data_IF_732874218864
#
_entry.id   IF_732874218864
#
_cell.length_a   1.000
_cell.length_b   1.000
_cell.length_c   1.000
_cell.angle_alpha   90.00
_cell.angle_beta   90.00
_cell.angle_gamma   90.00
#
_symmetry.space_group_name_H-M   'P 1'
#
loop_
_entity.id
_entity.type
_entity.pdbx_description
1 polymer ?
#
# COMPACT_ATOMS: atom_id res chain seq x y z
N UNK A 1 20.67 -14.92 13.22
CA UNK A 1 20.91 -13.74 12.14
C UNK A 1 19.39 -12.63 12.10
N UNK A 2 18.99 -11.74 12.84
CA UNK A 2 18.15 -11.21 12.78
C UNK A 2 16.99 -11.08 12.10
N UNK A 3 16.15 -11.28 12.23
CA UNK A 3 14.43 -10.72 11.12
C UNK A 3 14.80 -9.49 10.93
N UNK A 4 15.43 -8.66 10.30
CA UNK A 4 14.57 -7.56 10.17
C UNK A 4 13.28 -7.55 9.66
N UNK A 5 12.76 -6.86 10.57
CA UNK A 5 11.46 -6.75 10.47
C UNK A 5 11.14 -5.66 9.28
N UNK A 6 10.76 -6.33 8.08
CA UNK A 6 10.77 -5.62 6.97
C UNK A 6 9.79 -4.34 7.11
N UNK A 7 10.38 -3.29 7.22
CA UNK A 7 9.74 -2.33 7.90
C UNK A 7 9.70 -1.03 6.00
N UNK A 8 8.06 -0.96 5.94
CA UNK A 8 7.89 -0.29 4.45
C UNK A 8 7.61 0.69 4.79
N UNK A 9 7.24 1.96 4.23
CA UNK A 9 6.96 3.48 4.16
C UNK A 9 6.10 3.69 2.69
N UNK A 10 5.15 4.34 3.56
CA UNK A 10 4.22 4.51 2.09
C UNK A 10 4.71 6.09 2.31
N UNK A 11 4.85 6.89 1.96
CA UNK A 11 5.25 8.19 1.20
C UNK A 11 4.90 9.10 0.44
N UNK A 12 4.04 9.85 0.84
CA UNK A 12 3.29 11.26 -0.28
C UNK A 12 3.74 12.52 -0.63
N UNK A 13 4.84 11.96 -1.40
CA UNK A 13 5.27 13.36 -2.26
C UNK A 13 6.66 13.47 -1.22
N UNK A 14 7.01 12.79 -0.98
CA UNK A 14 8.44 13.32 0.50
C UNK A 14 7.98 13.21 1.72
N UNK A 15 6.41 13.16 1.92
CA UNK A 15 6.18 12.61 3.74
C UNK A 15 5.85 11.60 3.89
N UNK A 16 6.26 11.11 4.98
CA UNK A 16 6.04 9.48 5.74
C UNK A 16 4.32 10.09 6.13
N UNK A 17 3.83 9.09 5.52
CA UNK A 17 1.96 8.86 5.91
C UNK A 17 1.98 7.77 6.86
N UNK A 18 2.61 6.51 6.67
CA UNK A 18 2.50 5.25 7.40
C UNK A 18 3.47 4.48 7.10
N UNK A 19 3.46 3.61 7.80
CA UNK A 19 4.74 2.86 8.11
C UNK A 19 4.23 1.07 8.11
N UNK A 20 4.71 0.23 7.54
CA UNK A 20 4.09 -1.20 7.37
C UNK A 20 4.87 -1.98 8.21
N UNK A 21 4.98 -2.57 9.00
CA UNK A 21 5.62 -3.69 9.60
C UNK A 21 5.35 -4.71 9.42
N UNK A 22 5.91 -5.46 8.33
CA UNK A 22 5.37 -6.98 7.80
C UNK A 22 5.81 -8.27 8.99
N UNK A 23 4.55 -8.75 9.68
CA UNK A 23 4.28 -9.55 10.01
C UNK A 23 4.69 -11.18 9.33
N UNK A 24 3.95 -10.87 8.54
CA UNK A 24 3.89 -12.49 7.70
C UNK A 24 3.78 -12.54 5.77
N UNK A 25 4.20 -13.42 5.74
CA UNK A 25 4.22 -13.76 4.32
C UNK A 25 3.38 -14.46 3.31
N UNK A 26 2.10 -14.41 2.30
CA UNK A 26 1.53 -15.14 2.17
C UNK A 26 1.71 -15.11 0.75
N UNK A 27 2.90 -15.92 0.10
CA UNK A 27 2.70 -16.43 -1.47
C UNK A 27 2.91 -15.46 -2.37
N UNK A 28 2.22 -14.37 -2.50
CA UNK A 28 2.38 -13.09 -3.24
C UNK A 28 2.17 -12.01 -2.50
N UNK A 29 1.83 -11.84 -1.13
CA UNK A 29 0.89 -10.72 -0.30
C UNK A 29 2.12 -11.02 0.72
N UNK A 30 2.66 -9.38 1.04
CA UNK A 30 2.67 -9.34 2.75
C UNK A 30 1.67 -8.93 3.64
N UNK A 31 1.55 -9.48 4.66
CA UNK A 31 0.62 -9.01 5.99
C UNK A 31 1.73 -8.14 6.83
N UNK A 32 0.88 -7.41 7.88
CA UNK A 32 1.49 -6.52 8.33
C UNK A 32 0.68 -5.56 9.42
N UNK A 33 1.88 -5.18 10.06
CA UNK A 33 0.67 -3.70 11.08
C UNK A 33 1.07 -2.66 10.16
N UNK A 34 -0.26 -2.06 9.80
CA UNK A 34 -0.32 -0.60 9.86
C UNK A 34 -0.46 0.54 10.72
N UNK A 35 0.88 1.51 11.34
CA UNK A 35 0.96 2.18 11.77
C UNK A 35 0.54 3.67 10.57
N UNK A 36 -0.77 4.37 10.76
CA UNK A 36 -0.78 5.18 10.05
C UNK A 36 -0.33 6.59 10.67
N UNK A 37 -0.13 7.65 9.63
CA UNK A 37 0.15 8.91 10.82
C UNK A 37 -0.83 9.93 10.14
N UNK A 38 -1.14 10.69 11.16
CA UNK A 38 -2.22 11.84 11.36
C UNK A 38 -2.66 12.31 9.96
N UNK A 39 -1.69 12.52 9.02
CA UNK A 39 -1.40 13.24 7.27
C UNK A 39 -1.92 11.95 6.64
N UNK A 40 -1.99 10.71 6.94
CA UNK A 40 -2.38 9.63 5.94
C UNK A 40 -4.31 9.75 6.09
N UNK A 41 -4.94 10.44 7.00
CA UNK A 41 -6.52 10.81 7.05
C UNK A 41 -7.05 11.28 5.74
N UNK A 42 -5.90 12.32 5.18
CA UNK A 42 -6.03 12.48 3.76
C UNK A 42 -6.18 11.28 2.42
N UNK A 43 -5.88 10.33 2.52
CA UNK A 43 -5.49 9.46 2.03
C UNK A 43 -6.23 8.77 2.08
N UNK A 44 -7.11 8.30 3.57
CA UNK A 44 -7.84 7.15 3.83
C UNK A 44 -9.17 7.10 2.64
N UNK A 45 -9.50 7.98 2.60
CA UNK A 45 -10.94 7.71 1.83
C UNK A 45 -10.50 7.12 0.17
N UNK A 46 -9.41 7.43 -0.27
CA UNK A 46 -9.02 6.55 -1.49
C UNK A 46 -9.01 5.31 -0.81
N UNK A 47 -8.39 5.12 -0.03
CA UNK A 47 -8.33 3.10 -0.08
C UNK A 47 -9.81 2.66 0.22
N UNK A 48 -10.85 3.51 1.30
CA UNK A 48 -11.82 3.14 1.42
C UNK A 48 -12.45 3.05 -0.10
N UNK A 49 -12.44 4.09 -0.95
CA UNK A 49 -13.28 3.87 -1.76
C UNK A 49 -12.86 2.73 -3.01
N UNK A 50 -11.34 2.48 -3.22
CA UNK A 50 -10.93 1.51 -3.38
C UNK A 50 -11.69 -0.57 -2.98
N UNK A 51 -11.46 -0.26 -1.50
CA UNK A 51 -12.15 -1.76 -1.17
C UNK A 51 -13.52 -1.82 -1.34
N UNK A 52 -14.06 -0.22 -1.06
CA UNK A 52 -15.51 -0.12 -1.58
C UNK A 52 -15.75 -1.09 -2.88
N UNK A 53 -15.28 -0.33 -4.03
CA UNK A 53 -15.50 -0.98 -5.32
C UNK A 53 -15.07 -2.62 -5.38
N UNK A 54 -13.83 -2.80 -4.48
CA UNK A 54 -13.76 -4.56 -4.49
C UNK A 54 -15.10 -5.18 -4.19
N UNK A 55 -15.67 -5.23 -3.22
CA UNK A 55 -16.56 -5.50 -2.46
C UNK A 55 -17.65 -5.11 -3.33
N UNK A 56 -17.88 -4.37 -4.29
CA UNK A 56 -19.24 -4.18 -5.57
C UNK A 56 -18.60 -5.09 -6.49
N UNK A 57 -17.21 -5.92 -6.62
CA UNK A 57 -16.79 -6.35 -7.60
C UNK A 57 -16.73 -5.47 -8.88
N UNK A 58 -16.65 -4.22 -8.74
CA UNK A 58 -16.68 -3.35 -9.87
C UNK A 58 -15.40 -2.64 -10.53
N UNK A 59 -14.51 -4.43 -11.00
CA UNK A 59 -13.30 -4.15 -11.35
C UNK A 59 -13.01 -2.85 -12.61
N UNK A 60 -14.25 -2.27 -13.46
CA UNK A 60 -14.59 -1.65 -14.65
C UNK A 60 -14.09 0.03 -13.36
N UNK A 61 -14.27 -0.35 -12.63
CA UNK A 61 -14.01 1.46 -12.06
C UNK A 61 -12.67 1.24 -11.11
N UNK A 62 -12.13 0.03 -10.17
CA UNK A 62 -11.05 -0.21 -9.61
C UNK A 62 -10.25 0.16 -10.09
N UNK A 63 -9.46 0.17 -11.51
CA UNK A 63 -8.71 0.25 -11.72
C UNK A 63 -7.89 1.85 -11.98
N UNK A 64 -9.35 3.15 -12.26
CA UNK A 64 -8.88 3.84 -12.13
C UNK A 64 -8.76 4.99 -11.23
N UNK A 65 -9.50 4.54 -10.01
CA UNK A 65 -9.65 4.39 -8.92
C UNK A 65 -8.45 3.99 -8.29
N UNK A 66 -7.40 3.05 -8.35
CA UNK A 66 -6.74 3.08 -7.87
C UNK A 66 -5.53 3.37 -8.35
N UNK A 67 -5.37 3.75 -9.77
CA UNK A 67 -4.49 4.11 -10.58
C UNK A 67 -3.83 5.46 -9.98
N UNK A 68 -4.51 6.40 -9.20
CA UNK A 68 -3.57 7.79 -8.86
C UNK A 68 -3.47 7.03 -7.13
N UNK A 69 -3.38 6.21 -6.61
CA UNK A 69 -2.43 5.66 -5.52
C UNK A 69 -1.11 6.37 -5.65
N UNK A 70 -0.60 4.80 -6.69
CA UNK A 70 0.96 4.75 -6.68
C UNK A 70 1.36 5.88 -7.70
N UNK A 71 0.48 6.87 -8.01
CA UNK A 71 1.06 8.02 -8.81
C UNK A 71 1.37 9.80 -7.83
N UNK A 72 0.13 9.60 -6.66
CA UNK A 72 0.06 10.50 -5.20
C UNK A 72 1.06 10.02 -4.47
N UNK A 73 1.80 8.38 -4.11
CA UNK A 73 1.73 7.64 -3.25
C UNK A 73 3.09 6.71 -3.78
N UNK A 74 4.35 6.87 -2.74
CA UNK A 74 5.84 5.93 -2.79
C UNK A 74 5.47 4.73 -2.07
N UNK A 75 5.54 3.89 -2.08
CA UNK A 75 6.06 2.78 -1.19
C UNK A 75 7.28 2.40 -1.26
N UNK A 76 7.93 2.95 -0.03
CA UNK A 76 9.68 2.69 0.13
C UNK A 76 9.93 1.39 1.05
N UNK A 77 10.59 0.18 -0.05
CA UNK A 77 11.13 -1.08 0.69
C UNK A 77 11.94 -1.19 1.45
N UNK A 78 13.16 -1.53 2.55
CA UNK A 78 14.09 -1.34 2.88
C UNK A 78 15.19 -1.29 2.06
N UNK A 79 15.07 -1.86 0.83
CA UNK A 79 15.80 -1.83 -0.45
C UNK A 79 15.99 -0.72 -1.11
N UNK A 80 14.58 0.07 -1.24
CA UNK A 80 14.03 1.12 -2.18
C UNK A 80 13.20 1.62 -2.29
N UNK A 81 12.39 2.50 -3.11
CA UNK A 81 10.79 2.70 -3.46
C UNK A 81 11.05 1.73 -4.75
N UNK A 82 9.64 1.49 -4.92
CA UNK A 82 9.45 0.37 -5.87
C UNK A 82 8.41 0.99 -6.96
N UNK A 83 8.53 0.01 -7.88
CA UNK A 83 7.82 1.08 -8.86
C UNK A 83 6.00 0.66 -8.95
N UNK A 84 5.57 0.37 -8.73
CA UNK A 84 4.25 0.06 -8.51
C UNK A 84 3.74 -1.26 -7.14
N UNK A 85 2.59 -0.86 -6.63
CA UNK A 85 2.39 -1.62 -5.35
C UNK A 85 0.81 -1.54 -5.75
N UNK A 86 0.40 -2.50 -4.82
CA UNK A 86 -1.40 -2.70 -4.39
C UNK A 86 -1.00 -3.05 -2.83
N UNK A 87 -1.91 -2.25 -2.21
CA UNK A 87 -1.82 -1.51 -0.75
C UNK A 87 -3.30 -1.62 -0.35
N UNK A 88 -3.42 -2.55 0.53
CA UNK A 88 -4.89 -2.20 1.25
C UNK A 88 -4.78 -2.60 2.51
N UNK A 89 -5.37 -1.61 3.32
CA UNK A 89 -5.48 -1.08 4.68
C UNK A 89 -6.75 -1.11 5.77
N UNK A 90 -6.69 -2.27 6.14
CA UNK A 90 -8.20 -2.44 6.89
C UNK A 90 -7.61 -2.28 8.81
N UNK A 91 -8.38 -0.68 9.33
CA UNK A 91 -7.98 -0.49 10.53
C UNK A 91 -6.27 -0.25 11.26
N UNK A 92 -5.93 -1.44 11.41
CA UNK A 92 -4.54 -1.24 12.05
C UNK A 92 -3.86 -2.75 11.12
N UNK A 93 -4.29 -3.41 10.38
CA UNK A 93 -3.66 -4.47 9.77
C UNK A 93 -3.51 -3.96 8.01
N UNK A 94 -2.44 -3.82 7.43
CA UNK A 94 -2.37 -3.82 5.76
C UNK A 94 -1.83 -5.12 5.14
N UNK A 95 -2.13 -5.51 3.98
CA UNK A 95 -1.91 -6.21 3.20
C UNK A 95 -1.66 -5.85 1.90
N UNK A 96 -0.46 -5.76 1.39
CA UNK A 96 0.16 -5.11 0.32
C UNK A 96 0.78 -6.61 -0.70
N UNK A 97 1.12 -5.38 -1.97
CA UNK A 97 1.81 -6.81 -3.10
C UNK A 97 2.78 -5.50 -3.73
N UNK A 98 3.82 -5.50 -4.52
CA UNK A 98 4.61 -4.73 -5.06
C UNK A 98 5.41 -5.61 -6.52
N UNK A 99 5.44 -4.57 -6.87
CA UNK A 99 6.27 -4.95 -8.67
C UNK A 99 7.25 -3.88 -8.54
N UNK A 100 8.30 -4.61 -9.10
CA UNK A 100 9.52 -3.79 -9.74
C UNK A 100 9.76 -3.32 -10.91
N UNK A 101 8.21 -3.69 -12.09
CA UNK A 101 7.26 -3.72 -12.85
C UNK A 101 6.73 -2.73 -13.21
N UNK A 102 6.36 -1.76 -13.97
CA UNK A 102 5.07 -1.05 -13.86
C UNK A 102 3.99 -2.32 -13.72
N UNK A 103 3.05 -1.85 -13.23
CA UNK A 103 1.45 -2.89 -13.17
C UNK A 103 0.95 -2.66 -14.65
N UNK A 104 1.09 -1.56 -15.41
CA UNK A 104 0.43 -1.41 -17.44
C UNK A 104 1.79 -0.87 -17.83
N UNK A 105 1.65 -1.87 -19.02
CA UNK A 105 1.99 -1.55 -20.40
C UNK A 105 1.45 -1.04 -21.09
#
# INVERSE_FOLDING_TARGET
MTQDDATWHVVRKGTLIGTITVTENDFLWLRGRFIAEPVFAEVKPWFDEVLAILESEDFARFDAAYDRIPQELALVSPSGPVADFLLHIEGDEAWFRWSDEPLGG
#
